data_IF_539867871208
#
_entry.id   IF_539867871208
#
_cell.length_a   1.000
_cell.length_b   1.000
_cell.length_c   1.000
_cell.angle_alpha   90.00
_cell.angle_beta   90.00
_cell.angle_gamma   90.00
#
_symmetry.space_group_name_H-M   'P 1'
#
loop_
_entity.id
_entity.type
_entity.pdbx_description
1 polymer ?
#
# COMPACT_ATOMS: atom_id res chain seq x y z
N UNK A 1 14.47 31.19 -23.99
CA UNK A 1 13.96 32.85 -24.04
C UNK A 1 13.58 32.87 -22.63
N UNK A 2 12.86 31.91 -22.34
CA UNK A 2 12.20 32.16 -20.64
C UNK A 2 13.31 31.07 -19.73
N UNK A 3 13.92 30.57 -19.81
CA UNK A 3 14.97 29.66 -19.02
C UNK A 3 15.90 30.32 -18.72
N UNK A 4 16.49 31.14 -19.26
CA UNK A 4 17.04 32.29 -19.02
C UNK A 4 17.39 33.53 -18.27
N UNK A 5 16.14 33.76 -18.04
CA UNK A 5 15.42 35.00 -16.82
C UNK A 5 14.88 34.16 -15.57
N UNK A 6 14.63 33.21 -15.58
CA UNK A 6 13.99 31.97 -14.57
C UNK A 6 15.17 31.55 -13.65
N UNK A 7 16.28 31.64 -14.06
CA UNK A 7 17.18 30.86 -13.46
C UNK A 7 18.51 32.14 -12.96
N UNK A 8 18.44 33.45 -13.52
CA UNK A 8 18.92 34.28 -12.94
C UNK A 8 18.06 35.40 -12.12
N UNK A 9 16.80 35.08 -11.71
CA UNK A 9 15.51 35.26 -11.02
C UNK A 9 16.19 34.72 -9.60
N UNK A 10 15.86 33.29 -9.71
CA UNK A 10 16.51 32.12 -8.69
C UNK A 10 17.68 32.75 -8.11
N UNK A 11 18.84 32.75 -9.01
CA UNK A 11 20.02 32.86 -8.09
C UNK A 11 20.42 34.73 -7.69
N UNK A 12 19.40 35.61 -7.78
CA UNK A 12 18.95 36.75 -7.02
C UNK A 12 18.83 36.67 -5.83
N UNK A 13 17.92 36.46 -5.83
CA UNK A 13 17.02 35.58 -4.41
C UNK A 13 17.45 34.49 -3.26
N UNK A 14 18.40 34.09 -3.79
CA UNK A 14 19.49 32.59 -3.30
C UNK A 14 20.45 33.76 -2.94
N UNK A 15 21.21 34.58 -3.21
CA UNK A 15 21.87 35.92 -2.79
C UNK A 15 21.83 37.12 -1.86
N UNK A 16 20.34 37.25 -2.36
CA UNK A 16 19.29 37.86 -1.15
C UNK A 16 18.98 37.08 0.11
N UNK A 17 19.38 36.25 0.31
CA UNK A 17 18.76 34.82 0.86
C UNK A 17 17.28 35.19 1.22
N UNK A 18 16.68 35.49 0.50
CA UNK A 18 15.14 35.21 0.20
C UNK A 18 14.33 34.12 0.85
N UNK A 19 13.51 33.75 1.54
CA UNK A 19 13.22 32.73 2.07
C UNK A 19 12.04 32.49 1.08
N UNK A 20 11.98 30.75 0.79
CA UNK A 20 10.71 30.32 -0.10
C UNK A 20 9.47 30.56 -0.26
N UNK A 21 9.28 30.72 0.84
CA UNK A 21 8.00 31.63 0.98
C UNK A 21 7.59 32.99 0.57
N UNK A 22 8.74 33.81 0.85
CA UNK A 22 8.39 35.10 -0.06
C UNK A 22 8.76 35.00 -1.54
N UNK A 23 9.28 34.26 -1.75
CA UNK A 23 9.57 34.23 -3.26
C UNK A 23 8.00 33.69 -3.87
N UNK A 24 7.43 32.49 -3.09
CA UNK A 24 6.03 32.55 -3.70
C UNK A 24 5.17 33.58 -3.46
N UNK A 25 5.01 34.36 -2.88
CA UNK A 25 4.43 35.52 -2.36
C UNK A 25 4.60 36.58 -3.80
N UNK A 26 5.86 36.53 -3.96
CA UNK A 26 6.45 37.68 -4.78
C UNK A 26 6.04 37.08 -6.52
N UNK A 27 6.16 35.30 -6.59
CA UNK A 27 5.17 35.58 -7.90
C UNK A 27 3.70 35.35 -8.17
N UNK A 28 3.11 35.99 -6.81
CA UNK A 28 1.87 36.01 -6.72
C UNK A 28 1.24 34.43 -6.97
N UNK A 29 1.15 32.99 -6.44
CA UNK A 29 1.54 32.02 -6.50
C UNK A 29 0.29 31.39 -5.56
N UNK A 30 0.05 31.99 -4.52
CA UNK A 30 -1.26 31.81 -3.89
C UNK A 30 -2.46 32.65 -4.31
N UNK A 31 -2.41 33.63 -5.22
CA UNK A 31 -3.45 34.48 -5.44
C UNK A 31 -4.34 33.52 -6.44
N UNK A 32 -5.87 34.09 -6.35
CA UNK A 32 -7.06 32.99 -7.07
C UNK A 32 -6.54 33.26 -8.78
N UNK A 33 -5.86 31.91 -9.12
CA UNK A 33 -4.66 32.10 -10.22
C UNK A 33 -6.14 31.17 -11.41
N UNK A 34 -6.16 31.85 -12.58
CA UNK A 34 -7.54 31.33 -13.76
C UNK A 34 -6.20 29.54 -14.14
N UNK A 35 -5.64 29.55 -14.05
CA UNK A 35 -4.72 28.56 -14.17
C UNK A 35 -4.47 27.53 -13.12
N UNK A 36 -4.96 25.95 -13.20
CA UNK A 36 -3.99 25.16 -12.24
C UNK A 36 -2.72 25.60 -11.66
N UNK A 37 -2.07 25.54 -10.83
CA UNK A 37 -0.49 25.53 -10.73
C UNK A 37 0.44 25.06 -11.10
N UNK A 38 -0.24 23.58 -11.64
CA UNK A 38 0.86 22.84 -12.32
C UNK A 38 0.87 23.38 -13.51
N UNK A 39 0.07 24.16 -14.08
CA UNK A 39 0.10 24.64 -15.48
C UNK A 39 0.84 25.96 -15.38
N UNK A 40 1.17 26.49 -14.43
CA UNK A 40 1.99 27.84 -13.93
C UNK A 40 3.52 27.88 -13.96
N UNK A 41 3.93 28.84 -14.92
CA UNK A 41 5.68 28.39 -15.52
C UNK A 41 6.43 28.79 -13.78
N UNK A 42 5.32 29.76 -13.44
CA UNK A 42 6.45 30.37 -11.91
C UNK A 42 6.34 29.19 -10.72
N UNK A 43 5.26 28.36 -10.70
CA UNK A 43 5.46 27.40 -9.79
C UNK A 43 6.59 26.41 -10.26
N UNK A 44 6.49 26.34 -11.23
CA UNK A 44 8.11 25.35 -11.62
C UNK A 44 9.48 26.32 -11.24
N UNK A 45 9.13 27.29 -11.39
CA UNK A 45 10.24 28.36 -11.30
C UNK A 45 10.63 28.58 -9.95
N UNK A 46 9.85 28.62 -8.88
CA UNK A 46 9.60 28.40 -6.96
C UNK A 46 10.46 26.89 -6.92
N UNK A 47 9.85 26.14 -7.66
CA UNK A 47 10.33 24.43 -6.93
C UNK A 47 11.36 24.54 -7.21
N UNK A 48 12.19 25.15 -8.43
CA UNK A 48 13.37 25.06 -8.70
C UNK A 48 14.47 26.11 -7.76
N UNK A 49 13.54 27.09 -6.93
CA UNK A 49 14.34 27.91 -5.87
C UNK A 49 14.37 27.23 -4.69
N UNK A 50 12.97 26.66 -4.43
CA UNK A 50 12.99 25.86 -3.30
C UNK A 50 14.17 24.94 -3.26
N UNK A 51 14.49 24.04 -4.30
CA UNK A 51 15.79 23.17 -4.13
C UNK A 51 17.18 24.19 -4.50
N UNK A 52 17.42 24.95 -5.09
CA UNK A 52 18.35 26.10 -4.83
C UNK A 52 18.64 26.39 -3.28
N UNK A 53 17.40 27.02 -2.97
CA UNK A 53 17.83 27.36 -1.23
C UNK A 53 18.21 25.79 -0.21
N UNK A 54 17.33 24.68 0.01
CA UNK A 54 17.55 23.73 0.46
C UNK A 54 19.30 22.91 0.11
N UNK A 55 19.94 22.76 -1.33
CA UNK A 55 20.90 22.65 -1.77
C UNK A 55 21.99 23.37 -0.95
N UNK A 56 21.46 24.84 -0.62
CA UNK A 56 22.58 25.94 0.01
C UNK A 56 22.47 25.87 1.21
N UNK A 57 21.14 25.85 2.47
CA UNK A 57 20.65 26.33 3.43
C UNK A 57 20.55 24.71 4.50
N UNK A 58 20.59 23.57 3.47
CA UNK A 58 20.10 21.98 4.04
C UNK A 58 18.49 22.14 4.52
N UNK A 59 17.86 21.09 4.68
CA UNK A 59 16.53 21.17 4.23
C UNK A 59 15.69 21.45 5.52
N UNK A 60 16.40 21.65 6.79
CA UNK A 60 15.95 21.69 7.64
C UNK A 60 15.63 23.87 7.88
N UNK A 61 16.17 24.41 6.92
CA UNK A 61 15.71 25.80 6.50
C UNK A 61 14.24 26.02 5.87
N UNK A 62 13.70 25.01 5.35
CA UNK A 62 12.77 24.80 4.63
C UNK A 62 12.04 23.19 4.06
N UNK A 63 11.27 22.81 5.03
CA UNK A 63 11.15 21.61 4.66
C UNK A 63 9.93 21.09 3.57
N UNK A 64 10.33 19.59 4.00
CA UNK A 64 8.50 19.14 2.96
C UNK A 64 7.68 19.02 3.78
N UNK A 65 7.28 19.75 4.78
CA UNK A 65 6.36 20.03 5.40
C UNK A 65 5.96 21.84 5.19
N UNK A 66 6.84 22.46 4.62
CA UNK A 66 6.70 23.64 4.79
C UNK A 66 5.85 23.86 3.47
N UNK A 67 6.71 23.15 2.19
CA UNK A 67 6.19 22.91 1.44
C UNK A 67 4.57 22.51 1.36
N UNK A 68 4.61 21.57 1.93
CA UNK A 68 3.01 20.97 1.92
C UNK A 68 2.18 22.13 2.43
N UNK A 69 2.41 22.73 3.60
CA UNK A 69 1.42 23.51 4.08
C UNK A 69 1.21 24.88 3.85
N UNK A 70 1.99 25.48 2.13
CA UNK A 70 1.99 26.63 1.66
C UNK A 70 1.07 26.22 0.56
N UNK A 71 1.10 24.77 -0.23
CA UNK A 71 0.33 24.49 -0.99
C UNK A 71 -1.18 24.05 -0.33
N UNK A 72 -1.34 23.26 0.56
CA UNK A 72 -2.19 22.79 1.33
C UNK A 72 -3.75 24.07 1.25
N UNK A 73 -2.55 25.19 2.13
CA UNK A 73 -3.37 27.02 1.80
C UNK A 73 -4.23 27.08 0.77
N UNK A 74 -3.56 26.38 -0.74
CA UNK A 74 -3.80 27.26 -1.45
C UNK A 74 -4.44 26.72 -2.41
N UNK A 75 -4.15 25.46 -2.83
CA UNK A 75 -5.11 24.17 -3.43
C UNK A 75 -5.66 23.31 -3.20
N UNK A 76 -7.02 22.86 -3.61
CA UNK A 76 -7.92 21.72 -3.20
C UNK A 76 -7.25 20.43 -3.60
N UNK A 77 -7.02 19.61 -2.43
CA UNK A 77 -6.62 18.31 -2.14
C UNK A 77 -6.73 17.53 -3.42
N UNK A 78 -7.96 17.95 -4.39
CA UNK A 78 -7.84 17.09 -5.72
C UNK A 78 -6.68 17.18 -6.48
N UNK A 79 -6.42 18.46 -6.73
CA UNK A 79 -5.51 19.06 -7.69
C UNK A 79 -4.34 18.49 -6.96
N UNK A 80 -3.84 18.93 -5.52
CA UNK A 80 -2.53 18.51 -5.13
C UNK A 80 -2.45 16.94 -5.00
N UNK A 81 -2.92 16.17 -5.61
CA UNK A 81 -3.13 14.70 -5.94
C UNK A 81 -1.94 14.61 -6.71
N UNK A 82 -2.73 15.52 -7.86
CA UNK A 82 -2.14 14.92 -9.27
C UNK A 82 -0.64 15.89 -9.51
N UNK A 83 -0.94 17.45 -8.70
CA UNK A 83 0.39 18.27 -8.09
C UNK A 83 1.50 17.13 -7.76
N UNK A 84 1.21 16.97 -6.89
CA UNK A 84 2.09 15.41 -6.52
C UNK A 84 2.85 14.43 -7.06
N UNK A 85 2.05 13.94 -7.81
CA UNK A 85 2.26 12.77 -8.54
C UNK A 85 3.19 13.61 -9.66
N UNK A 86 2.59 14.55 -10.57
CA UNK A 86 3.56 15.12 -11.47
C UNK A 86 4.84 15.43 -10.61
N UNK A 87 5.08 15.53 -9.35
CA UNK A 87 6.60 16.19 -9.16
C UNK A 87 7.44 14.68 -9.02
N UNK A 88 6.82 13.29 -9.12
CA UNK A 88 7.58 12.64 -8.68
C UNK A 88 8.35 12.00 -9.92
N UNK A 89 7.91 12.64 -11.47
CA UNK A 89 8.67 12.64 -12.64
C UNK A 89 9.53 13.63 -12.56
N UNK A 90 9.83 15.15 -12.01
CA UNK A 90 10.91 15.61 -11.78
C UNK A 90 12.37 15.42 -11.15
N UNK A 91 13.06 15.25 -12.05
CA UNK A 91 14.76 15.33 -11.60
C UNK A 91 14.50 15.67 -9.78
N UNK A 92 15.14 14.69 -9.33
CA UNK A 92 15.35 15.20 -7.58
C UNK A 92 14.12 15.48 -6.66
N UNK A 93 12.90 15.44 -7.59
CA UNK A 93 11.68 15.74 -7.20
C UNK A 93 11.55 14.60 -6.56
N UNK A 94 11.56 13.47 -6.62
CA UNK A 94 10.63 12.09 -6.59
C UNK A 94 10.25 11.94 -5.21
N UNK A 95 11.72 12.01 -3.98
CA UNK A 95 11.21 11.66 -2.50
C UNK A 95 10.26 12.46 -1.78
N UNK A 96 10.67 13.97 -2.01
CA UNK A 96 10.04 15.18 -1.49
C UNK A 96 8.85 15.01 -2.24
N UNK A 97 8.15 14.64 -3.15
CA UNK A 97 7.13 14.26 -3.87
C UNK A 97 6.36 12.82 -2.77
N UNK A 98 6.92 12.11 -2.98
CA UNK A 98 6.67 10.68 -1.84
C UNK A 98 6.17 11.23 -0.25
N UNK A 99 7.24 12.26 -0.14
CA UNK A 99 6.48 12.83 1.04
C UNK A 99 5.20 13.53 1.28
N UNK A 100 4.83 14.52 0.32
CA UNK A 100 4.50 15.55 0.11
C UNK A 100 3.01 14.52 -0.20
N UNK A 101 2.99 13.56 -0.97
CA UNK A 101 1.77 12.14 -0.59
C UNK A 101 1.47 11.63 0.84
N UNK A 102 1.82 11.51 0.91
CA UNK A 102 2.19 11.13 2.78
C UNK A 102 1.52 12.05 3.47
N UNK A 103 1.90 12.92 3.65
CA UNK A 103 1.11 14.63 3.99
C UNK A 103 -0.28 14.27 3.83
N UNK A 104 -0.42 14.63 2.42
CA UNK A 104 -1.79 14.64 2.03
C UNK A 104 -2.39 13.50 1.99
N UNK A 105 -2.35 12.17 2.14
CA UNK A 105 -2.82 10.85 2.42
C UNK A 105 -3.55 10.97 4.13
N UNK A 106 -2.59 11.44 4.97
CA UNK A 106 -2.96 11.60 6.34
C UNK A 106 -3.67 12.30 6.49
N UNK A 107 -4.19 13.60 5.89
CA UNK A 107 -5.05 14.72 6.35
C UNK A 107 -6.25 14.41 5.43
N UNK A 108 -6.03 13.25 4.16
CA UNK A 108 -7.61 13.30 3.12
C UNK A 108 -8.31 13.29 3.42
N UNK A 109 -9.80 13.61 2.93
CA UNK A 109 -10.87 12.76 2.47
C UNK A 109 -10.86 11.97 2.28
N UNK A 110 -12.09 10.93 2.21
CA UNK A 110 -12.31 9.41 1.79
C UNK A 110 -12.76 10.23 0.12
N UNK A 111 -13.40 11.07 -0.22
CA UNK A 111 -13.01 10.86 -2.01
C UNK A 111 -12.07 11.35 -2.44
N UNK A 112 -10.66 12.41 -1.63
CA UNK A 112 -9.87 12.64 -1.93
C UNK A 112 -8.39 11.39 -1.82
N UNK A 113 -8.84 10.21 -1.20
CA UNK A 113 -8.06 9.01 -1.26
C UNK A 113 -8.54 8.14 -2.14
N UNK A 114 -9.58 8.20 -2.65
CA UNK A 114 -10.38 7.56 -3.44
C UNK A 114 -9.66 7.82 -5.04
N UNK A 115 -9.87 9.65 -5.37
CA UNK A 115 -8.87 10.03 -6.17
C UNK A 115 -7.78 9.66 -6.50
N UNK A 116 -6.92 9.85 -5.08
CA UNK A 116 -4.94 9.40 -5.21
C UNK A 116 -5.23 7.90 -6.24
N UNK A 117 -5.84 7.01 -5.77
CA UNK A 117 -5.50 5.76 -6.35
C UNK A 117 -6.21 5.98 -8.25
N UNK A 118 -6.71 6.85 -8.53
CA UNK A 118 -6.88 6.77 -10.08
C UNK A 118 -5.88 8.01 -10.53
N UNK A 119 -5.52 9.04 -10.05
CA UNK A 119 -3.92 9.46 -10.24
C UNK A 119 -2.86 8.67 -10.39
N UNK A 120 -2.36 8.14 -9.64
CA UNK A 120 -1.49 6.97 -9.24
C UNK A 120 -1.70 5.88 -10.56
N UNK A 121 -2.94 5.39 -10.96
CA UNK A 121 -3.18 4.45 -11.94
C UNK A 121 -2.93 4.86 -13.34
N UNK A 122 -3.72 6.17 -13.49
CA UNK A 122 -3.07 7.41 -15.04
C UNK A 122 -1.95 7.20 -15.20
N UNK A 123 -1.14 7.69 -13.81
CA UNK A 123 0.50 8.10 -14.16
C UNK A 123 1.54 7.04 -13.90
N UNK A 124 0.59 5.49 -14.02
CA UNK A 124 1.44 3.73 -14.70
C UNK A 124 1.95 3.61 -13.29
N UNK A 125 2.01 4.49 -11.93
CA UNK A 125 2.09 3.55 -11.06
C UNK A 125 2.45 2.14 -10.39
N UNK A 126 3.40 1.64 -9.89
CA UNK A 126 3.05 -0.27 -10.18
C UNK A 126 2.74 0.24 -8.14
N UNK A 127 1.72 -1.22 -8.67
CA UNK A 127 1.42 -1.49 -6.61
C UNK A 127 2.81 -1.48 -5.46
N UNK A 128 4.01 -1.81 -6.41
CA UNK A 128 5.54 -1.48 -5.47
C UNK A 128 5.83 -0.30 -5.22
N UNK A 129 5.65 1.07 -6.40
CA UNK A 129 5.23 2.15 -5.50
C UNK A 129 4.32 2.47 -4.59
N UNK A 130 3.14 2.11 -4.87
CA UNK A 130 2.18 2.62 -3.80
C UNK A 130 2.18 1.99 -2.58
N UNK A 131 2.90 0.89 -2.39
CA UNK A 131 3.51 0.01 -1.24
C UNK A 131 4.66 1.28 -0.91
N UNK A 132 5.25 1.64 -1.45
CA UNK A 132 6.76 2.31 -0.74
C UNK A 132 5.64 3.82 -0.37
N UNK A 133 5.08 5.06 -1.19
CA UNK A 133 4.32 5.58 -0.96
C UNK A 133 3.51 5.76 0.31
N UNK A 134 2.64 4.76 0.65
CA UNK A 134 1.91 4.52 1.90
C UNK A 134 3.07 4.01 3.13
N UNK A 135 4.40 4.09 2.63
CA UNK A 135 4.93 3.32 3.77
C UNK A 135 4.57 2.38 4.29
N UNK A 136 4.22 0.93 3.32
CA UNK A 136 3.73 -0.15 4.32
C UNK A 136 4.50 -1.34 5.04
N UNK A 137 5.92 -0.83 4.68
CA UNK A 137 7.02 -1.95 5.36
C UNK A 137 7.39 -1.63 6.80
N UNK A 138 6.81 -0.46 6.98
CA UNK A 138 7.24 0.01 8.44
C UNK A 138 5.12 0.27 9.14
N UNK A 139 4.83 0.15 8.33
CA UNK A 139 3.36 0.08 8.63
C UNK A 139 2.48 -1.72 9.56
N UNK A 140 2.03 -1.81 10.76
CA UNK A 140 1.44 -3.34 11.66
C UNK A 140 0.54 -3.45 10.09
N UNK A 141 0.73 -5.16 10.18
CA UNK A 141 0.16 -5.70 9.56
C UNK A 141 -1.03 -5.91 10.01
N UNK A 142 -2.47 -5.14 9.88
CA UNK A 142 -3.58 -5.12 10.11
C UNK A 142 -4.38 -4.53 9.00
N UNK A 143 -5.76 -4.78 8.99
CA UNK A 143 -6.41 -4.03 8.37
C UNK A 143 -6.75 -2.16 8.02
N UNK A 144 -5.65 -1.86 8.65
CA UNK A 144 -5.57 -0.06 8.30
C UNK A 144 -6.17 0.30 6.98
N UNK A 145 -5.91 1.80 7.47
CA UNK A 145 -6.81 2.82 6.08
C UNK A 145 -5.60 2.58 5.18
N UNK A 146 -4.59 2.44 5.44
CA UNK A 146 -2.94 2.47 4.63
C UNK A 146 -3.06 0.91 3.58
N UNK A 147 -3.17 -0.35 4.22
CA UNK A 147 -3.39 -1.26 3.64
C UNK A 147 -4.97 -1.50 2.66
N UNK A 148 -5.72 -0.84 3.24
CA UNK A 148 -6.67 -1.01 2.55
C UNK A 148 -7.18 0.02 1.39
N UNK A 149 -5.97 0.68 1.15
CA UNK A 149 -6.03 1.86 -0.22
C UNK A 149 -5.05 0.91 -0.93
N UNK A 150 -4.03 0.46 -0.50
CA UNK A 150 -2.88 -0.29 -1.34
C UNK A 150 -3.56 -1.28 -1.83
N UNK A 151 -4.90 -2.00 -1.77
CA UNK A 151 -5.36 -3.32 -1.94
C UNK A 151 -6.54 -3.11 -2.92
N UNK A 152 -7.17 -2.09 -2.29
CA UNK A 152 -7.50 -1.48 -3.88
C UNK A 152 -7.33 -0.66 -4.89
N UNK A 153 -6.07 -0.23 -4.61
CA UNK A 153 -5.07 0.25 -5.83
C UNK A 153 -4.47 -0.50 -6.80
N UNK A 154 -4.03 -1.66 -6.41
CA UNK A 154 -3.77 -3.53 -6.68
C UNK A 154 -4.63 -3.83 -7.45
N UNK A 155 -6.13 -3.57 -6.78
CA UNK A 155 -7.13 -4.63 -7.43
C UNK A 155 -7.37 -3.90 -9.01
N UNK A 156 -7.58 -2.53 -8.96
CA UNK A 156 -7.44 -1.56 -10.33
C UNK A 156 -6.50 -1.39 -10.83
N UNK A 157 -4.72 -1.68 -10.58
CA UNK A 157 -4.37 -1.66 -11.15
C UNK A 157 -4.06 -3.03 -12.04
N UNK A 158 -4.26 -4.48 -11.04
CA UNK A 158 -4.86 -5.75 -12.20
C UNK A 158 -5.67 -5.54 -12.88
N UNK A 159 -6.60 -4.90 -12.84
CA UNK A 159 -8.06 -4.74 -13.84
C UNK A 159 -7.61 -3.77 -14.90
N UNK A 160 -6.85 -3.21 -15.10
CA UNK A 160 -5.93 -2.52 -15.83
C UNK A 160 -5.42 -2.99 -16.98
N UNK A 161 -4.08 -3.62 -16.03
CA UNK A 161 -3.02 -4.43 -16.97
C UNK A 161 -3.05 -5.73 -17.21
N UNK A 162 -4.60 -6.32 -16.73
CA UNK A 162 -4.76 -7.67 -17.12
C UNK A 162 -4.09 -8.84 -15.70
N UNK A 163 -4.64 -9.61 -15.52
CA UNK A 163 -4.54 -10.58 -14.50
C UNK A 163 -3.30 -11.73 -14.99
N UNK A 164 -3.00 -11.64 -16.24
CA UNK A 164 -1.48 -12.13 -16.54
C UNK A 164 0.00 -11.51 -16.39
N UNK A 165 -0.58 -10.03 -16.61
CA UNK A 165 0.34 -8.98 -16.66
C UNK A 165 0.81 -8.64 -15.07
N UNK A 166 -0.22 -8.96 -13.77
CA UNK A 166 0.26 -9.01 -12.56
C UNK A 166 -0.71 -9.48 -11.88
N UNK A 167 -0.69 -10.53 -10.97
CA UNK A 167 -1.00 -11.76 -10.11
C UNK A 167 -1.25 -11.13 -8.91
N UNK A 168 -2.02 -11.80 -7.89
CA UNK A 168 -2.01 -12.01 -6.37
C UNK A 168 -0.99 -12.14 -5.86
N UNK A 169 -0.14 -13.52 -6.75
CA UNK A 169 0.81 -13.86 -5.87
C UNK A 169 2.15 -13.04 -6.03
N UNK A 170 2.22 -12.22 -7.34
CA UNK A 170 3.01 -10.84 -6.95
C UNK A 170 2.60 -10.03 -6.09
N UNK A 171 1.62 -9.75 -5.61
CA UNK A 171 1.17 -9.16 -4.42
C UNK A 171 1.45 -9.65 -3.21
N UNK A 172 1.53 -10.76 -3.25
CA UNK A 172 1.70 -11.44 -1.93
C UNK A 172 3.65 -11.60 -1.64
N UNK A 173 4.32 -11.77 -2.83
CA UNK A 173 5.62 -11.34 -3.14
C UNK A 173 6.35 -10.18 -2.30
N UNK A 174 5.34 -9.14 -2.92
CA UNK A 174 5.40 -8.06 -2.15
C UNK A 174 5.64 -7.85 -1.12
N UNK A 175 4.76 -8.21 0.06
CA UNK A 175 4.75 -8.60 1.62
C UNK A 175 5.80 -9.20 1.96
N UNK A 176 5.95 -10.72 1.64
CA UNK A 176 6.86 -11.41 1.91
C UNK A 176 8.60 -10.82 1.74
N UNK A 177 9.12 -10.52 0.71
CA UNK A 177 10.56 -9.73 0.66
C UNK A 177 10.21 -7.99 0.92
N UNK A 178 9.30 -7.71 1.40
CA UNK A 178 9.52 -5.81 2.14
C UNK A 178 9.36 -6.83 3.62
N UNK A 179 9.17 -7.55 3.88
CA UNK A 179 8.74 -8.49 5.55
C UNK A 179 9.87 -9.30 5.93
N UNK A 180 10.61 -9.94 5.44
CA UNK A 180 11.02 -10.98 5.42
C UNK A 180 11.15 -11.86 7.02
N UNK A 181 11.04 -11.15 8.46
CA UNK A 181 11.01 -11.41 9.50
C UNK A 181 9.58 -11.38 10.08
N UNK A 182 8.77 -11.56 8.96
CA UNK A 182 7.16 -11.38 9.72
C UNK A 182 6.81 -12.60 9.69
N UNK A 183 6.63 -13.57 11.23
CA UNK A 183 5.72 -14.51 10.93
C UNK A 183 4.64 -15.12 9.96
N UNK A 184 4.53 -16.22 9.36
CA UNK A 184 3.83 -16.25 8.25
C UNK A 184 2.32 -16.57 8.60
N UNK A 185 1.86 -16.92 9.53
CA UNK A 185 1.07 -16.86 10.63
C UNK A 185 0.47 -15.14 10.91
N UNK A 186 1.43 -14.28 10.61
CA UNK A 186 0.88 -12.93 10.96
C UNK A 186 0.03 -12.33 9.56
N UNK A 187 0.78 -12.97 8.44
CA UNK A 187 0.55 -12.90 7.26
C UNK A 187 -1.26 -13.80 6.71
N UNK A 188 -1.37 -14.70 7.43
CA UNK A 188 -2.05 -15.35 7.54
C UNK A 188 -3.78 -14.71 8.14
N UNK A 189 -3.53 -14.62 9.58
CA UNK A 189 -4.27 -13.48 10.31
C UNK A 189 -4.21 -12.20 9.35
N UNK A 190 -3.48 -11.82 8.94
CA UNK A 190 -3.56 -10.20 8.07
C UNK A 190 -4.48 -10.29 7.01
N UNK A 191 -4.43 -11.69 6.11
CA UNK A 191 -5.50 -11.72 5.13
C UNK A 191 -6.58 -12.11 5.32
N UNK A 192 -6.60 -12.69 6.35
CA UNK A 192 -8.31 -13.30 7.24
C UNK A 192 -9.03 -11.73 7.70
N UNK A 193 -8.20 -10.82 8.46
CA UNK A 193 -8.99 -9.58 8.17
C UNK A 193 -8.90 -8.47 6.83
N UNK A 194 -8.55 -8.67 5.91
CA UNK A 194 -8.80 -8.32 4.91
C UNK A 194 -9.79 -8.99 3.86
N UNK A 195 -10.00 -10.29 4.18
CA UNK A 195 -11.06 -10.91 3.50
C UNK A 195 -12.60 -10.58 4.68
N UNK A 196 -12.33 -9.47 5.40
CA UNK A 196 -13.69 -9.25 5.89
C UNK A 196 -14.19 -8.11 5.87
N UNK A 197 -13.14 -7.46 4.92
CA UNK A 197 -13.48 -5.87 4.59
C UNK A 197 -14.40 -5.86 3.18
N UNK A 198 -15.50 -4.95 3.05
CA UNK A 198 -16.14 -5.60 1.82
C UNK A 198 -15.63 -4.88 0.80
N UNK A 199 -15.61 -5.72 -0.33
CA UNK A 199 -15.17 -5.35 -1.56
C UNK A 199 -13.72 -6.07 -1.73
N UNK A 200 -13.38 -6.05 -0.58
CA UNK A 200 -11.67 -6.88 -0.81
C UNK A 200 -11.76 -8.35 -0.12
N UNK A 201 -12.84 -8.95 0.06
CA UNK A 201 -12.93 -10.64 0.38
C UNK A 201 -12.35 -11.42 -0.72
N UNK A 202 -12.18 -10.88 -2.47
CA UNK A 202 -11.34 -11.82 -3.28
C UNK A 202 -10.07 -11.71 -3.66
N UNK A 203 -9.51 -10.56 -2.72
CA UNK A 203 -8.26 -10.10 -2.44
C UNK A 203 -7.57 -10.76 -1.47
N UNK A 204 -8.18 -10.54 -0.54
CA UNK A 204 -7.81 -11.25 1.07
C UNK A 204 -7.54 -12.69 0.97
N UNK A 205 -9.21 -13.80 0.50
CA UNK A 205 -8.76 -14.91 0.11
C UNK A 205 -7.94 -15.51 -1.20
N UNK A 206 -7.61 -14.61 -1.89
CA UNK A 206 -6.43 -14.94 -3.02
C UNK A 206 -5.52 -14.98 -2.40
N UNK A 207 -4.89 -13.84 -1.71
CA UNK A 207 -3.53 -13.53 -0.84
C UNK A 207 -3.53 -15.00 -0.14
N UNK A 208 -4.34 -15.60 1.12
CA UNK A 208 -4.35 -16.47 2.11
C UNK A 208 -4.51 -17.93 1.10
N UNK A 209 -4.91 -18.33 -0.58
CA UNK A 209 -4.78 -19.41 -1.29
C UNK A 209 -3.50 -19.58 -1.56
N UNK A 210 -2.50 -18.20 -2.06
CA UNK A 210 -1.29 -18.66 -2.37
C UNK A 210 -0.40 -18.67 -1.56
N UNK A 211 -0.20 -18.36 -0.21
CA UNK A 211 0.34 -18.26 1.08
C UNK A 211 0.26 -19.83 1.63
N UNK A 212 -0.99 -20.36 1.41
CA UNK A 212 -1.29 -21.74 1.58
C UNK A 212 -0.49 -22.67 1.32
N UNK A 213 -0.36 -22.13 -0.56
CA UNK A 213 0.41 -23.00 -1.50
C UNK A 213 1.53 -23.12 -0.83
N UNK A 214 2.47 -22.12 -0.80
CA UNK A 214 3.82 -22.54 0.19
C UNK A 214 3.99 -22.86 0.98
N UNK A 215 2.65 -22.80 2.55
CA UNK A 215 2.98 -23.77 3.37
C UNK A 215 2.51 -24.91 2.68
N UNK A 216 1.86 -25.41 1.64
CA UNK A 216 1.90 -26.84 1.62
C UNK A 216 3.35 -27.63 0.74
N UNK A 217 3.94 -26.70 0.75
CA UNK A 217 5.47 -27.29 0.42
C UNK A 217 6.14 -28.02 1.46
N UNK A 218 6.16 -27.61 2.61
CA UNK A 218 6.63 -27.70 3.43
C UNK A 218 5.76 -28.49 4.53
N UNK A 219 4.50 -28.02 5.17
CA UNK A 219 3.66 -28.75 6.17
C UNK A 219 2.49 -29.46 5.62
N UNK A 220 2.24 -30.23 6.80
CA UNK A 220 0.64 -30.79 6.94
C UNK A 220 -0.33 -30.23 7.45
N UNK A 221 -1.30 -30.69 7.19
CA UNK A 221 -2.53 -29.88 8.80
C UNK A 221 -1.81 -29.94 9.99
N UNK A 222 -1.04 -31.13 10.54
CA UNK A 222 -1.00 -31.33 12.14
C UNK A 222 0.33 -30.35 12.23
N UNK A 223 1.27 -30.08 11.42
CA UNK A 223 2.13 -28.76 11.24
C UNK A 223 1.71 -27.91 11.49
N UNK A 224 0.83 -27.48 10.79
CA UNK A 224 0.46 -26.20 10.70
C UNK A 224 -0.09 -25.01 12.37
N UNK A 225 -1.18 -26.66 12.55
CA UNK A 225 -1.59 -26.12 13.67
C UNK A 225 -0.57 -25.89 15.27
N UNK A 226 0.56 -26.76 14.96
CA UNK A 226 1.50 -26.27 15.69
C UNK A 226 2.47 -25.02 15.53
N UNK A 227 2.92 -24.38 14.42
CA UNK A 227 2.95 -23.42 14.06
C UNK A 227 2.29 -22.03 14.23
N UNK A 228 0.71 -22.12 14.19
CA UNK A 228 -0.27 -21.55 15.18
C UNK A 228 -0.53 -21.21 16.25
N UNK A 229 0.72 -21.87 17.59
CA UNK A 229 0.93 -22.37 18.64
C UNK A 229 -0.47 -22.89 18.91
N UNK A 230 -0.68 -24.15 18.47
CA UNK A 230 -2.18 -24.60 19.30
C UNK A 230 -1.90 -25.86 19.60
N UNK A 231 -1.32 -25.82 20.76
CA UNK A 231 -0.12 -27.04 21.31
C UNK A 231 -1.03 -27.81 22.18
N UNK A 232 -2.35 -28.00 22.93
CA UNK A 232 -2.52 -28.71 23.41
C UNK A 232 -3.72 -29.71 23.07
N UNK A 233 -4.97 -29.17 21.74
CA UNK A 233 -5.82 -30.03 21.12
C UNK A 233 -6.44 -28.87 20.74
N UNK A 234 -6.33 -28.89 19.17
CA UNK A 234 -7.43 -28.04 18.36
C UNK A 234 -8.89 -28.22 18.50
N UNK A 235 -9.17 -29.03 19.12
CA UNK A 235 -10.71 -29.61 19.96
C UNK A 235 -11.09 -27.95 20.73
N UNK A 236 -10.00 -27.72 22.03
CA UNK A 236 -10.32 -27.10 22.52
C UNK A 236 -10.26 -25.26 21.85
N UNK A 237 -9.71 -25.34 21.37
CA UNK A 237 -9.39 -23.74 20.47
C UNK A 237 -11.19 -23.22 20.22
N UNK A 238 -11.44 -22.19 20.37
CA UNK A 238 -12.43 -21.63 20.05
C UNK A 238 -12.63 -21.94 18.64
N UNK A 239 -13.90 -21.80 18.28
CA UNK A 239 -13.96 -21.20 16.49
C UNK A 239 -14.25 -19.64 16.33
N UNK A 240 -14.14 -18.63 17.35
CA UNK A 240 -14.11 -17.54 17.01
C UNK A 240 -12.36 -17.20 17.37
N UNK A 241 -11.62 -17.66 17.74
CA UNK A 241 -10.24 -17.85 17.29
C UNK A 241 -9.49 -17.44 15.97
N UNK A 242 -9.18 -16.67 15.20
CA UNK A 242 -8.46 -16.80 14.17
C UNK A 242 -7.79 -17.46 13.56
N UNK A 243 -6.95 -18.21 14.96
CA UNK A 243 -5.99 -19.96 14.56
C UNK A 243 -6.97 -20.64 13.84
N UNK A 244 -7.91 -20.75 14.92
CA UNK A 244 -9.18 -21.82 13.91
C UNK A 244 -9.28 -21.54 12.54
N UNK A 245 -9.54 -20.82 12.28
CA UNK A 245 -10.54 -20.42 10.88
C UNK A 245 -9.15 -20.37 10.29
N UNK A 246 -8.04 -20.08 10.43
CA UNK A 246 -6.97 -20.44 8.98
C UNK A 246 -6.75 -21.63 9.24
N UNK A 247 -6.65 -22.34 10.18
CA UNK A 247 -6.03 -24.37 10.14
C UNK A 247 -7.37 -24.54 9.40
N UNK A 248 -8.72 -24.34 9.75
CA UNK A 248 -9.73 -25.34 8.81
C UNK A 248 -9.57 -24.73 7.27
N UNK A 249 -9.27 -23.38 7.09
CA UNK A 249 -9.14 -22.95 5.69
C UNK A 249 -8.05 -23.72 4.83
N UNK A 250 -6.79 -23.77 5.88
CA UNK A 250 -5.64 -24.45 4.96
C UNK A 250 -6.17 -25.78 4.63
N UNK A 251 -6.20 -26.51 6.11
CA UNK A 251 -6.95 -28.24 5.94
C UNK A 251 -7.87 -28.20 5.07
N UNK A 252 -8.63 -27.51 4.81
CA UNK A 252 -9.72 -27.75 3.58
C UNK A 252 -8.97 -27.39 1.83
N UNK A 253 -7.91 -26.50 1.89
CA UNK A 253 -7.00 -26.39 0.66
C UNK A 253 -6.21 -27.46 0.37
N UNK A 254 -5.57 -27.93 1.54
CA UNK A 254 -4.69 -28.86 1.46
C UNK A 254 -5.37 -30.52 0.99
N UNK A 255 -6.91 -30.53 1.50
CA UNK A 255 -7.61 -32.27 1.16
C UNK A 255 -8.23 -31.55 0.22
N UNK A 256 -8.13 -30.15 -0.84
CA UNK A 256 -8.81 -30.45 -2.00
C UNK A 256 -7.89 -30.41 -3.04
N UNK A 257 -6.45 -30.08 -2.99
CA UNK A 257 -5.71 -29.51 -3.96
C UNK A 257 -4.12 -31.26 -3.53
N UNK A 258 -4.41 -31.23 -3.12
CA UNK A 258 -3.39 -32.51 -2.64
C UNK A 258 -4.09 -33.80 -2.46
N UNK A 259 -5.12 -34.24 -1.95
CA UNK A 259 -5.87 -34.97 -1.75
C UNK A 259 -7.23 -35.27 -2.74
N UNK A 260 -7.55 -34.54 -3.61
CA UNK A 260 -8.78 -34.20 -3.76
C UNK A 260 -10.14 -34.02 -3.59
N UNK A 261 -11.54 -33.44 -4.09
CA UNK A 261 -12.24 -32.90 -4.00
C UNK A 261 -13.34 -33.84 -2.50
N UNK A 262 -13.20 -35.11 -2.45
CA UNK A 262 -14.25 -36.12 -1.95
C UNK A 262 -13.38 -36.07 -0.60
N UNK A 263 -12.03 -35.85 -0.54
CA UNK A 263 -11.39 -35.76 0.42
C UNK A 263 -11.71 -34.20 1.10
N UNK A 264 -11.75 -33.33 0.50
CA UNK A 264 -12.01 -31.70 0.98
C UNK A 264 -13.73 -31.80 1.84
N UNK A 265 -14.38 -32.87 1.32
CA UNK A 265 -16.16 -32.78 1.60
C UNK A 265 -15.66 -33.19 3.08
N UNK A 266 -15.58 -34.25 2.85
CA UNK A 266 -15.26 -35.27 4.30
C UNK A 266 -14.48 -34.22 5.44
N UNK A 267 -13.57 -33.38 5.18
CA UNK A 267 -12.84 -33.20 6.12
C UNK A 267 -13.53 -31.44 6.73
N UNK A 268 -14.78 -31.31 5.42
CA UNK A 268 -15.59 -30.10 5.90
C UNK A 268 -16.52 -30.27 6.63
N UNK A 269 -17.03 -31.64 6.68
CA UNK A 269 -17.86 -32.57 7.47
C UNK A 269 -17.58 -32.91 9.06
N UNK A 270 -16.06 -33.12 8.78
CA UNK A 270 -15.72 -33.09 10.41
C UNK A 270 -15.58 -32.13 11.38
N UNK A 271 -15.43 -31.24 10.17
CA UNK A 271 -14.97 -29.22 11.21
C UNK A 271 -16.50 -29.41 11.52
N UNK A 272 -17.76 -29.34 10.83
CA UNK A 272 -19.02 -29.07 11.11
C UNK A 272 -19.47 -29.85 12.23
N UNK A 273 -19.25 -31.08 12.11
CA UNK A 273 -19.39 -32.03 13.15
C UNK A 273 -18.38 -31.55 14.65
N UNK A 274 -17.74 -30.54 14.68
CA UNK A 274 -16.75 -30.43 15.51
C UNK A 274 -15.63 -31.69 16.30
N UNK A 275 -15.09 -32.28 15.04
CA UNK A 275 -14.23 -33.23 15.06
C UNK A 275 -12.79 -32.16 14.31
N UNK A 276 -12.20 -31.46 14.65
CA UNK A 276 -11.18 -30.71 13.98
C UNK A 276 -9.93 -32.05 13.94
N UNK A 277 -9.41 -32.68 15.18
CA UNK A 277 -8.70 -33.59 14.88
C UNK A 277 -8.59 -34.94 13.91
N UNK A 278 -10.32 -34.93 13.67
CA UNK A 278 -10.10 -35.90 12.83
C UNK A 278 -10.13 -35.23 11.38
N UNK A 279 -10.40 -34.13 11.39
CA UNK A 279 -10.10 -33.21 10.19
C UNK A 279 -8.67 -33.26 9.23
N UNK A 280 -8.20 -32.83 10.28
CA UNK A 280 -6.60 -32.57 10.25
C UNK A 280 -6.00 -34.18 9.99
N UNK A 281 -6.66 -34.76 10.08
CA UNK A 281 -5.84 -36.67 9.97
C UNK A 281 -6.15 -36.92 8.29
N UNK A 282 -7.88 -36.77 8.12
CA UNK A 282 -8.61 -37.02 6.82
C UNK A 282 -7.96 -36.60 5.42
N UNK A 283 -7.39 -35.19 5.82
CA UNK A 283 -6.58 -34.55 5.07
C UNK A 283 -5.54 -34.85 4.46
N UNK A 284 -5.00 -35.79 4.80
CA UNK A 284 -3.73 -36.14 4.92
C UNK A 284 -4.09 -37.62 4.09
N UNK A 285 -5.13 -38.50 4.33
CA UNK A 285 -4.99 -39.64 3.96
C UNK A 285 -5.64 -39.61 2.92
N UNK A 286 -5.02 -39.86 1.42
CA UNK A 286 -4.96 -40.53 0.20
C UNK A 286 -6.37 -41.85 0.59
N UNK A 287 -7.21 -41.82 -0.66
CA UNK A 287 -8.03 -42.75 -0.70
C UNK A 287 -7.42 -43.76 -1.35
#
# INVERSE_FOLDING_TARGET
>A
GIEDTSSVANWLWLQSKTSPKDVWNALHLGETAATRLDDNPKFWQWLEYVNMFRAKKGNHWFSDGDVFEILAKTTPQADLAVIFQALRAVPGMKNAATILQQYLFASASSATRRWMNEVWLQAGESPQNVYTILRLSETPLEANRKFVQWFRFTDKYRAKVGESSYSDRQTLEILMETRPWTAEEDLAAFFLSIKKISGLKKVGGSLETHLFRIWMETWEPKNVATVLGIRNSVSKVSKRDPRYEILKTFTLQYAAEKSGTATMEKVKELFANNNPTAALEAAVKVS
#
